data_IF_826646439913
#
_entry.id   IF_826646439913
#
_cell.length_a   1.000
_cell.length_b   1.000
_cell.length_c   1.000
_cell.angle_alpha   90.00
_cell.angle_beta   90.00
_cell.angle_gamma   90.00
#
_symmetry.space_group_name_H-M   'P 1'
#
loop_
_entity.id
_entity.type
_entity.pdbx_description
1 polymer ?
#
# COMPACT_ATOMS: atom_id res chain seq x y z
N UNK A 1 14.57 12.13 -16.06
CA UNK A 1 14.24 12.85 -15.34
C UNK A 1 12.44 13.13 -15.13
N UNK A 2 11.80 12.97 -16.16
CA UNK A 2 10.29 13.23 -16.32
C UNK A 2 9.73 12.00 -16.09
N UNK A 3 9.79 11.14 -16.10
CA UNK A 3 9.54 9.47 -16.02
C UNK A 3 9.92 9.23 -14.77
N UNK A 4 11.28 9.24 -14.16
CA UNK A 4 11.07 9.42 -12.47
C UNK A 4 10.75 10.03 -11.80
N UNK A 5 10.29 11.42 -11.66
CA UNK A 5 8.71 11.95 -10.88
C UNK A 5 7.96 11.78 -10.94
N UNK A 6 7.32 11.32 -11.84
CA UNK A 6 5.73 10.90 -12.52
C UNK A 6 5.61 9.38 -11.69
N UNK A 7 6.95 8.58 -11.74
CA UNK A 7 6.90 7.07 -10.90
C UNK A 7 6.83 7.45 -9.19
N UNK A 8 7.65 8.66 -8.64
CA UNK A 8 7.86 8.40 -7.67
C UNK A 8 6.22 9.34 -7.09
N UNK A 9 5.36 9.93 -7.84
CA UNK A 9 4.63 10.71 -7.23
C UNK A 9 3.17 9.71 -7.30
N UNK A 10 3.77 8.58 -8.47
CA UNK A 10 2.32 7.45 -8.23
C UNK A 10 2.78 6.81 -7.08
N UNK A 11 4.22 6.10 -6.65
CA UNK A 11 3.90 5.73 -5.54
C UNK A 11 3.57 6.05 -3.88
N UNK A 12 3.98 8.27 -3.88
CA UNK A 12 3.41 8.50 -3.39
C UNK A 12 1.79 8.34 -2.92
N UNK A 13 0.67 8.28 -3.74
CA UNK A 13 -0.28 8.12 -4.01
C UNK A 13 -0.74 6.75 -3.74
N UNK A 14 -0.17 5.96 -3.97
CA UNK A 14 -0.26 4.00 -3.79
C UNK A 14 0.16 4.24 -1.67
N UNK A 15 0.70 5.17 -1.57
CA UNK A 15 1.69 5.01 0.40
C UNK A 15 0.31 5.51 0.78
N UNK A 16 -0.38 6.92 0.02
CA UNK A 16 -1.06 7.10 0.49
C UNK A 16 -2.52 6.39 0.51
N UNK A 17 -2.98 5.96 -0.10
CA UNK A 17 -4.03 4.75 0.00
C UNK A 17 -3.69 3.43 0.74
N UNK A 18 -2.60 3.19 1.22
CA UNK A 18 -2.24 2.27 2.06
C UNK A 18 -2.11 2.72 3.28
N UNK A 19 -1.85 3.70 3.66
CA UNK A 19 -2.37 4.63 5.14
C UNK A 19 -3.56 4.35 5.25
N UNK A 20 -4.65 5.26 4.18
CA UNK A 20 -5.96 5.53 4.59
C UNK A 20 -6.36 4.12 4.74
N UNK A 21 -6.01 2.73 3.73
CA UNK A 21 -7.14 1.34 4.38
C UNK A 21 -6.71 1.35 6.03
N UNK A 22 -5.41 1.49 6.26
CA UNK A 22 -5.14 1.12 7.83
C UNK A 22 -5.58 1.92 8.95
N UNK A 23 -5.66 3.14 8.97
CA UNK A 23 -6.32 3.74 9.98
C UNK A 23 -7.77 3.29 9.37
N UNK A 24 -8.62 3.83 8.15
CA UNK A 24 -9.81 3.19 8.24
C UNK A 24 -10.09 1.82 8.77
N UNK A 25 -9.29 0.81 8.65
CA UNK A 25 -9.84 -0.44 9.16
C UNK A 25 -9.66 -0.12 10.95
N UNK A 26 -9.09 0.80 11.60
CA UNK A 26 -9.29 1.02 13.09
C UNK A 26 -11.36 1.34 12.87
N UNK A 27 -11.75 2.00 12.10
CA UNK A 27 -13.16 2.23 12.34
C UNK A 27 -14.23 1.01 11.80
N UNK A 28 -14.88 0.97 12.88
CA UNK A 28 -15.87 -0.72 13.00
C UNK A 28 -16.86 -0.07 11.83
N UNK A 29 -17.26 1.72 11.33
CA UNK A 29 -18.41 1.46 10.80
C UNK A 29 -18.42 1.70 9.55
N UNK A 30 -16.80 1.74 9.01
CA UNK A 30 -16.21 1.74 7.75
C UNK A 30 -17.29 0.89 6.49
N UNK A 31 -17.91 1.23 5.91
CA UNK A 31 -18.59 0.46 4.97
C UNK A 31 -17.75 0.10 3.89
N UNK A 32 -16.81 -0.67 3.77
CA UNK A 32 -16.05 -1.34 2.51
C UNK A 32 -16.48 -1.53 1.17
N UNK A 33 -17.71 -1.76 0.98
CA UNK A 33 -18.67 -2.23 -0.25
C UNK A 33 -19.03 -0.97 -0.59
N UNK A 34 -19.00 0.19 -0.44
CA UNK A 34 -19.58 1.36 -0.59
C UNK A 34 -18.55 2.13 -1.73
N UNK A 35 -19.05 3.23 -2.45
CA UNK A 35 -18.04 3.81 -2.36
C UNK A 35 -17.78 5.06 -1.41
N UNK A 36 -16.33 5.92 -1.39
CA UNK A 36 -15.42 5.55 -2.07
C UNK A 36 -14.16 4.44 -1.53
N UNK A 37 -14.81 3.75 -0.58
CA UNK A 37 -14.13 3.04 0.37
C UNK A 37 -13.86 1.41 0.00
N UNK A 38 -14.87 0.83 -0.86
CA UNK A 38 -14.70 -0.29 -2.03
C UNK A 38 -13.49 -0.05 -2.94
N UNK A 39 -13.18 0.84 -3.49
CA UNK A 39 -12.26 1.15 -4.15
C UNK A 39 -10.64 1.16 -3.39
N UNK A 40 -10.53 1.85 -2.35
CA UNK A 40 -9.17 1.40 -1.27
C UNK A 40 -9.79 0.14 -0.65
N UNK A 41 -9.96 -0.57 -0.43
CA UNK A 41 -10.20 -2.47 -0.16
C UNK A 41 -9.51 -2.40 -1.32
N UNK A 42 -10.50 -2.81 -2.78
CA UNK A 42 -10.52 -3.56 -3.86
C UNK A 42 -8.86 -3.66 -4.16
N UNK A 43 -8.30 -2.10 -4.16
CA UNK A 43 -6.90 -1.71 -4.64
C UNK A 43 -6.06 -2.49 -3.52
N UNK A 44 -6.29 -2.05 -2.44
CA UNK A 44 -5.05 -2.83 -1.86
C UNK A 44 -4.99 -4.33 -1.25
N UNK A 45 -6.60 -5.04 -1.38
CA UNK A 45 -7.11 -6.23 -0.73
C UNK A 45 -5.47 -7.07 -1.36
N UNK A 46 -5.32 -7.35 -2.90
CA UNK A 46 -4.60 -8.33 -3.38
C UNK A 46 -3.34 -7.87 -2.90
N UNK A 47 -2.44 -7.18 -1.92
CA UNK A 47 -1.03 -7.12 -1.45
C UNK A 47 -1.70 -7.49 0.30
N UNK A 48 -2.89 -7.44 0.95
CA UNK A 48 -2.93 -7.55 2.12
C UNK A 48 -3.38 -8.46 2.69
N UNK A 49 -3.88 -9.78 1.84
CA UNK A 49 -4.55 -10.99 2.01
C UNK A 49 -3.72 -12.11 2.11
N UNK A 50 -2.62 -11.88 1.14
CA UNK A 50 -1.37 -12.95 1.74
C UNK A 50 -0.23 -12.72 2.79
N UNK A 51 -0.14 -11.67 3.51
CA UNK A 51 0.41 -11.22 4.79
C UNK A 51 -0.79 -11.88 5.76
N UNK A 52 -2.24 -12.02 5.67
CA UNK A 52 -2.87 -11.99 6.45
C UNK A 52 -3.52 -13.32 6.91
N UNK A 53 -3.05 -14.02 5.91
CA UNK A 53 -3.16 -15.59 6.25
C UNK A 53 -1.94 -16.39 6.49
N UNK A 54 -0.69 -15.50 6.10
CA UNK A 54 0.86 -16.11 6.83
C UNK A 54 0.75 -15.46 9.00
N UNK A 55 0.38 -14.29 8.63
CA UNK A 55 0.40 -13.69 10.11
C UNK A 55 -1.01 -13.85 10.94
N UNK A 56 -1.27 -14.41 11.72
CA UNK A 56 -2.30 -14.30 12.82
C UNK A 56 -2.71 -12.67 13.13
N UNK A 57 -3.91 -12.31 13.28
CA UNK A 57 -4.02 -10.85 13.66
C UNK A 57 -3.24 -11.10 15.27
N UNK A 58 -2.89 -10.18 15.74
CA UNK A 58 -2.08 -10.05 17.32
C UNK A 58 -2.75 -9.21 17.94
N UNK A 59 -3.26 -9.49 19.42
CA UNK A 59 -4.38 -9.05 20.01
C UNK A 59 -5.37 -8.14 19.49
N UNK A 60 -6.25 -8.51 18.00
CA UNK A 60 -6.70 -7.78 17.16
C UNK A 60 -6.68 -6.92 16.49
N UNK A 61 -5.42 -6.32 16.29
CA UNK A 61 -4.54 -5.84 15.08
C UNK A 61 -3.84 -5.92 14.66
N UNK A 62 -3.98 -5.68 13.08
CA UNK A 62 -3.77 -6.15 11.71
C UNK A 62 -2.11 -5.77 12.19
N UNK A 63 -1.15 -7.03 11.82
CA UNK A 63 0.03 -6.71 12.18
C UNK A 63 0.50 -6.66 10.22
N UNK A 64 -0.13 -7.41 8.91
CA UNK A 64 0.06 -7.10 8.24
C UNK A 64 0.87 -5.90 7.60
N UNK A 65 0.17 -4.48 7.69
CA UNK A 65 0.66 -3.02 7.05
C UNK A 65 2.38 -2.69 7.64
N UNK A 66 3.17 -3.56 8.29
CA UNK A 66 4.35 -3.76 8.46
C UNK A 66 5.45 -4.20 7.23
N UNK A 67 4.89 -5.54 7.08
CA UNK A 67 5.16 -6.08 6.36
C UNK A 67 5.14 -5.29 4.90
N UNK A 68 3.94 -5.29 4.49
CA UNK A 68 3.41 -4.48 2.92
C UNK A 68 4.04 -3.34 2.95
N UNK A 69 4.21 -1.67 4.24
CA UNK A 69 5.19 -1.09 3.93
C UNK A 69 6.52 -1.00 3.45
N UNK A 70 7.28 -2.25 3.92
CA UNK A 70 8.75 -2.47 4.09
C UNK A 70 8.86 -3.18 2.55
N UNK A 71 8.06 -4.12 1.99
CA UNK A 71 7.54 -4.57 0.52
C UNK A 71 7.35 -3.30 -0.41
N UNK A 72 6.62 -2.25 -0.17
CA UNK A 72 6.27 -1.06 -0.86
C UNK A 72 7.53 -0.48 -1.07
N UNK A 73 8.49 0.23 0.09
CA UNK A 73 9.36 0.78 -0.15
C UNK A 73 10.48 0.03 -0.88
N UNK A 74 10.73 -1.30 -0.41
CA UNK A 74 11.74 -1.91 -1.34
C UNK A 74 11.19 -1.96 -2.81
N UNK A 75 10.40 -2.10 -3.44
CA UNK A 75 9.85 -1.94 -4.96
C UNK A 75 10.40 -0.68 -5.31
N UNK A 76 9.28 0.52 -4.46
CA UNK A 76 9.62 1.95 -4.96
C UNK A 76 11.11 2.27 -5.45
N UNK A 77 12.17 2.14 -3.96
CA UNK A 77 13.77 2.26 -3.93
C UNK A 77 14.02 1.35 -5.47
N UNK A 78 13.64 0.21 -5.43
CA UNK A 78 14.50 -0.62 -6.51
C UNK A 78 13.80 -0.09 -8.17
N UNK A 79 13.00 -0.08 -8.20
CA UNK A 79 11.95 0.88 -9.61
C UNK A 79 12.55 1.80 -10.00
N UNK A 80 12.69 3.23 -8.73
CA UNK A 80 13.23 4.42 -9.09
C UNK A 80 14.55 4.60 -9.07
N UNK A 81 15.52 3.51 -8.86
CA UNK A 81 16.76 3.49 -9.13
C UNK A 81 17.02 2.83 -10.02
N UNK A 82 15.98 1.90 -10.79
CA UNK A 82 16.42 1.58 -11.99
C UNK A 82 16.29 2.26 -13.25
N UNK A 83 15.15 3.49 -13.17
CA UNK A 83 14.74 4.33 -13.74
C UNK A 83 15.55 5.59 -13.91
N UNK A 84 16.21 5.72 -12.55
CA UNK A 84 17.38 7.14 -12.43
C UNK A 84 18.17 6.34 -13.52
N UNK A 85 18.47 5.46 -13.13
CA UNK A 85 20.51 4.51 -13.99
C UNK A 85 19.69 4.67 -15.65
N UNK A 86 18.53 4.44 -15.98
CA UNK A 86 18.07 4.39 -17.43
C UNK A 86 18.24 5.81 -18.14
N UNK A 87 17.48 6.94 -17.07
CA UNK A 87 17.54 7.88 -17.59
C UNK A 87 18.84 9.43 -17.61
N UNK A 88 19.86 8.58 -16.85
CA UNK A 88 20.85 9.52 -17.18
C UNK A 88 22.22 8.60 -18.34
#
# INVERSE_FOLDING_TARGET
MTLYHALDQLFQIIWLIFILRILLSWFPNVDWWKQPFKFIRDFTEPVFEPFRKMIPPMGGLDISPIVVFLLLGMVQETLLSIVYRLSV
#
